data_IF_331117819083
#
_entry.id   IF_331117819083
#
_cell.length_a   1.000
_cell.length_b   1.000
_cell.length_c   1.000
_cell.angle_alpha   90.00
_cell.angle_beta   90.00
_cell.angle_gamma   90.00
#
_symmetry.space_group_name_H-M   'P 1'
#
loop_
_entity.id
_entity.type
_entity.pdbx_description
1 polymer ?
#
# COMPACT_ATOMS: atom_id res chain seq x y z
N UNK A 1 2.91 -7.63 -3.55
CA UNK A 1 3.78 -9.05 -2.97
C UNK A 1 2.83 -10.72 -2.44
N UNK A 2 2.00 -10.74 -1.24
CA UNK A 2 1.30 -11.57 -1.89
C UNK A 2 0.16 -12.37 -2.73
N UNK A 3 0.11 -11.60 -3.69
CA UNK A 3 -0.87 -11.68 -4.67
C UNK A 3 0.23 -12.83 -5.85
N UNK A 4 1.81 -12.74 -5.51
CA UNK A 4 2.22 -13.66 -6.40
C UNK A 4 2.73 -14.78 -5.70
N UNK A 5 2.57 -14.93 -4.48
CA UNK A 5 2.68 -15.78 -3.42
C UNK A 5 1.48 -16.93 -3.58
N UNK A 6 0.33 -16.23 -3.77
CA UNK A 6 -0.95 -17.06 -3.80
C UNK A 6 -0.99 -17.63 -5.09
N UNK A 7 0.01 -17.60 -6.26
CA UNK A 7 0.42 -18.21 -6.98
C UNK A 7 1.01 -19.65 -7.40
N UNK A 8 1.53 -19.70 -6.22
CA UNK A 8 2.79 -20.88 -5.75
C UNK A 8 1.49 -22.49 -5.14
N UNK A 9 2.08 -23.46 -6.06
CA UNK A 9 1.85 -24.62 -6.07
C UNK A 9 1.94 -25.38 -4.77
N UNK A 10 0.79 -25.25 -4.16
CA UNK A 10 1.09 -26.58 -2.70
C UNK A 10 1.03 -25.07 -0.83
N UNK A 11 0.94 -23.49 -1.39
CA UNK A 11 0.81 -23.07 -0.59
C UNK A 11 -0.62 -22.66 -0.49
N UNK A 12 -1.23 -22.93 1.00
CA UNK A 12 -2.28 -22.57 0.99
C UNK A 12 -2.78 -21.34 1.79
N UNK A 13 -1.95 -20.52 2.49
CA UNK A 13 -1.90 -19.52 3.24
C UNK A 13 -1.06 -18.70 3.40
N UNK A 14 -0.89 -17.11 2.39
CA UNK A 14 -0.05 -16.23 3.14
C UNK A 14 -0.81 -15.18 3.65
N UNK A 15 -0.30 -14.60 4.73
CA UNK A 15 -0.62 -13.48 5.56
C UNK A 15 0.35 -12.58 6.25
N UNK A 16 0.09 -11.36 5.96
CA UNK A 16 1.20 -10.48 6.12
C UNK A 16 0.83 -9.43 7.70
N UNK A 17 2.11 -9.42 8.22
CA UNK A 17 1.39 -8.22 9.59
C UNK A 17 1.13 -7.01 8.92
N UNK A 18 1.10 -6.14 9.61
CA UNK A 18 0.16 -4.43 9.91
C UNK A 18 1.74 -3.66 8.53
N UNK A 19 2.54 -4.49 9.72
CA UNK A 19 4.30 -3.39 9.04
C UNK A 19 4.60 -4.24 7.68
N UNK A 20 4.19 -5.41 7.13
CA UNK A 20 5.37 -5.65 5.76
C UNK A 20 6.38 -6.20 6.41
N UNK A 21 6.69 -6.56 7.66
CA UNK A 21 7.85 -7.00 8.24
C UNK A 21 7.78 -8.84 8.42
N UNK A 22 6.88 -9.23 8.60
CA UNK A 22 6.42 -10.64 8.96
C UNK A 22 5.96 -11.28 7.79
N UNK A 23 5.76 -12.45 7.79
CA UNK A 23 4.71 -13.00 6.63
C UNK A 23 4.56 -14.55 7.18
N UNK A 24 3.14 -14.77 6.96
CA UNK A 24 2.74 -16.36 7.92
C UNK A 24 2.02 -17.09 6.68
N UNK A 25 2.75 -18.07 6.45
CA UNK A 25 2.92 -18.70 5.54
C UNK A 25 2.59 -20.08 5.93
N UNK A 26 1.25 -20.75 5.66
CA UNK A 26 0.37 -21.80 5.56
C UNK A 26 1.03 -22.88 4.34
N UNK A 27 1.84 -24.14 4.49
CA UNK A 27 2.34 -25.41 3.14
C UNK A 27 1.89 -26.36 3.44
N UNK A 28 1.63 -26.98 2.20
CA UNK A 28 1.54 -28.37 2.02
C UNK A 28 2.61 -29.05 3.00
N UNK A 29 3.89 -28.65 2.48
CA UNK A 29 4.99 -29.15 2.72
C UNK A 29 6.26 -28.09 2.67
N UNK A 30 7.34 -28.94 3.41
CA UNK A 30 8.69 -27.83 3.65
C UNK A 30 9.20 -27.43 2.70
N UNK A 31 9.15 -27.70 1.39
CA UNK A 31 9.50 -27.47 -0.42
C UNK A 31 9.08 -26.07 -0.75
N UNK A 32 7.58 -25.91 -0.01
CA UNK A 32 7.25 -24.72 -0.85
C UNK A 32 7.78 -23.45 0.20
N UNK A 33 8.43 -23.40 1.09
CA UNK A 33 8.94 -22.59 1.60
C UNK A 33 10.18 -22.14 0.83
N UNK A 34 11.18 -23.22 0.54
CA UNK A 34 12.33 -22.76 -0.06
C UNK A 34 11.62 -21.67 -1.96
N UNK A 35 10.43 -22.28 -2.09
CA UNK A 35 10.18 -21.80 -3.23
C UNK A 35 9.29 -19.87 -3.07
N UNK A 36 8.99 -20.06 -2.00
CA UNK A 36 8.86 -18.68 -1.64
C UNK A 36 10.27 -17.55 -1.14
N UNK A 37 11.08 -18.42 -0.64
CA UNK A 37 11.97 -17.61 -0.16
C UNK A 37 12.68 -17.20 -1.67
N UNK A 38 12.51 -17.56 -2.56
CA UNK A 38 13.04 -17.85 -3.77
C UNK A 38 12.44 -16.72 -4.75
N UNK A 39 10.91 -16.44 -4.64
CA UNK A 39 10.55 -14.96 -5.43
C UNK A 39 10.53 -14.29 -4.36
N UNK A 40 10.48 -14.45 -2.94
CA UNK A 40 10.99 -12.61 -2.24
C UNK A 40 12.12 -12.17 -2.52
N UNK A 41 13.12 -13.30 -2.62
CA UNK A 41 14.17 -12.89 -3.56
C UNK A 41 14.55 -11.99 -4.04
N UNK A 42 13.94 -12.64 -5.47
CA UNK A 42 13.59 -12.04 -6.91
C UNK A 42 12.94 -10.56 -6.53
N UNK A 43 12.03 -10.30 -6.11
CA UNK A 43 11.62 -9.40 -5.46
C UNK A 43 12.25 -8.22 -4.30
N UNK A 44 13.72 -8.35 -4.33
CA UNK A 44 14.56 -8.22 -3.58
C UNK A 44 14.61 -7.94 -1.94
N UNK A 45 13.69 -8.54 -1.78
CA UNK A 45 13.20 -8.79 0.01
C UNK A 45 14.03 -10.02 0.36
N UNK A 46 15.27 -9.97 1.45
CA UNK A 46 15.76 -10.70 2.28
C UNK A 46 14.70 -11.35 3.23
N UNK A 47 14.48 -12.79 3.36
CA UNK A 47 13.60 -13.45 4.09
C UNK A 47 14.37 -14.30 4.99
N UNK A 48 14.21 -14.46 6.23
CA UNK A 48 14.21 -15.54 7.50
C UNK A 48 13.56 -16.22 8.04
N UNK A 49 13.29 -17.61 8.67
CA UNK A 49 12.69 -18.27 9.26
C UNK A 49 12.67 -17.05 11.01
N UNK A 50 11.69 -16.94 11.51
CA UNK A 50 11.53 -16.28 12.58
C UNK A 50 11.14 -17.63 13.85
N UNK A 51 11.76 -17.84 14.17
CA UNK A 51 10.90 -18.92 15.59
C UNK A 51 10.91 -17.91 16.91
N UNK A 52 9.98 -18.10 17.66
CA UNK A 52 9.46 -18.05 18.60
C UNK A 52 8.72 -16.58 19.07
N UNK A 53 8.10 -16.81 17.73
CA UNK A 53 6.90 -15.58 17.66
C UNK A 53 5.68 -16.47 18.11
N UNK A 54 4.92 -15.95 18.61
CA UNK A 54 3.67 -16.01 19.22
C UNK A 54 2.43 -15.49 18.09
N UNK A 55 1.80 -16.57 17.41
CA UNK A 55 1.25 -15.90 16.42
C UNK A 55 0.25 -15.10 16.66
N UNK A 56 -0.80 -15.48 17.64
CA UNK A 56 -1.69 -14.20 18.14
C UNK A 56 -1.52 -13.21 18.85
N UNK A 57 0.13 -12.50 19.16
CA UNK A 57 0.62 -11.26 19.32
C UNK A 57 0.29 -10.41 18.12
N UNK A 58 0.16 -11.11 17.19
CA UNK A 58 0.03 -10.53 15.32
C UNK A 58 -0.76 -10.25 14.70
N UNK A 59 -1.64 -9.09 14.19
CA UNK A 59 -2.71 -8.45 13.21
C UNK A 59 -2.34 -9.58 12.26
N UNK A 60 -2.54 -10.09 11.47
CA UNK A 60 -2.67 -11.11 10.10
C UNK A 60 -3.25 -10.76 9.63
N UNK A 61 -2.92 -10.46 8.16
CA UNK A 61 -3.94 -9.94 7.05
C UNK A 61 -3.05 -10.93 5.54
N UNK A 62 -4.72 -11.73 5.46
CA UNK A 62 -4.28 -12.51 4.06
C UNK A 62 -4.15 -11.82 3.03
N UNK A 63 -4.61 -12.57 1.70
CA UNK A 63 -4.67 -11.83 0.17
C UNK A 63 -5.91 -11.52 0.32
N UNK A 64 -7.19 -12.21 0.68
CA UNK A 64 -8.39 -11.18 0.62
C UNK A 64 -8.23 -10.18 1.38
N UNK A 65 -7.74 -9.84 2.57
CA UNK A 65 -7.36 -8.37 3.12
C UNK A 65 -6.82 -7.52 2.58
N UNK A 66 -6.06 -7.72 1.37
CA UNK A 66 -5.43 -6.61 1.17
C UNK A 66 -5.69 -5.64 0.39
N UNK A 67 -7.07 -5.68 -0.06
CA UNK A 67 -8.17 -4.53 -0.04
C UNK A 67 -8.09 -3.47 0.84
N UNK A 68 -8.28 -4.48 1.91
CA UNK A 68 -8.61 -4.07 3.49
C UNK A 68 -7.12 -2.51 3.64
N UNK A 69 -6.26 -3.47 3.64
CA UNK A 69 -4.48 -2.94 3.39
C UNK A 69 -4.35 -1.55 2.97
N UNK A 70 -4.81 -2.20 1.66
CA UNK A 70 -4.66 -1.12 0.24
C UNK A 70 -5.39 -0.11 0.84
N UNK A 71 -6.38 -0.01 1.52
CA UNK A 71 -7.39 0.86 1.97
C UNK A 71 -6.64 1.95 2.98
N UNK A 72 -5.91 0.86 4.02
CA UNK A 72 -5.58 1.65 5.59
C UNK A 72 -4.40 2.90 4.99
N UNK A 73 -3.77 1.84 4.50
CA UNK A 73 -2.30 2.09 3.69
C UNK A 73 -2.79 3.83 3.51
N UNK A 74 -3.95 3.93 1.74
CA UNK A 74 -4.16 5.05 1.46
C UNK A 74 -4.97 6.13 2.09
N UNK A 75 -5.72 5.60 3.48
CA UNK A 75 -5.95 6.71 4.21
C UNK A 75 -4.88 7.42 5.01
N UNK A 76 -3.90 6.36 5.47
CA UNK A 76 -2.53 6.67 6.31
C UNK A 76 -1.95 7.97 5.89
N UNK A 77 -1.89 7.46 3.94
CA UNK A 77 -0.79 8.60 3.28
C UNK A 77 -2.36 9.72 3.09
N UNK A 78 -3.22 9.80 2.98
CA UNK A 78 -3.93 10.70 2.53
C UNK A 78 -3.69 12.18 3.71
N UNK A 79 -4.23 11.40 4.52
CA UNK A 79 -4.52 12.04 6.13
C UNK A 79 -3.13 12.45 6.12
N UNK A 80 -1.67 11.95 6.36
CA UNK A 80 -0.47 12.61 6.77
C UNK A 80 -0.09 14.23 5.60
N UNK A 81 -0.42 13.60 4.66
CA UNK A 81 -0.46 14.46 3.24
C UNK A 81 -0.94 15.72 3.36
N UNK A 82 -2.40 15.78 4.10
CA UNK A 82 -3.63 16.56 3.54
C UNK A 82 -3.69 17.57 5.26
N UNK A 83 -2.52 16.70 6.29
CA UNK A 83 -2.75 17.25 7.65
C UNK A 83 -1.45 18.49 7.41
N UNK A 84 -0.63 17.72 6.27
CA UNK A 84 0.53 18.69 6.00
C UNK A 84 -0.07 19.97 5.84
N UNK A 85 -0.33 19.62 4.30
CA UNK A 85 -0.70 20.57 3.53
C UNK A 85 -1.72 21.43 3.94
N UNK A 86 -3.01 21.30 4.61
CA UNK A 86 -3.59 22.07 5.46
C UNK A 86 -3.09 22.95 6.70
N UNK A 87 -1.36 22.59 7.01
CA UNK A 87 -1.12 23.79 8.03
C UNK A 87 -0.61 24.23 7.16
N UNK A 88 0.25 24.41 5.79
CA UNK A 88 0.70 25.75 5.25
C UNK A 88 -0.37 26.21 4.30
N UNK A 89 -1.64 26.01 4.29
CA UNK A 89 -2.08 26.51 3.31
C UNK A 89 -3.33 27.01 4.17
N UNK A 90 -3.52 26.80 5.35
CA UNK A 90 -4.94 27.11 6.26
C UNK A 90 -6.33 26.37 5.76
N UNK A 91 -6.11 25.91 5.17
CA UNK A 91 -7.48 24.61 5.18
C UNK A 91 -8.44 24.64 5.92
N UNK A 92 -9.94 24.67 5.96
CA UNK A 92 -10.99 24.79 7.03
C UNK A 92 -11.02 23.41 6.99
N UNK A 93 -11.36 22.79 8.38
CA UNK A 93 -11.13 21.34 8.68
C UNK A 93 -12.40 20.97 7.78
N UNK A 94 -14.11 20.97 7.11
CA UNK A 94 -14.39 20.66 6.49
C UNK A 94 -13.87 20.20 4.56
N UNK A 95 -12.48 21.27 4.15
CA UNK A 95 -12.24 20.91 2.75
C UNK A 95 -11.32 19.82 3.37
N UNK A 96 -10.70 20.04 4.36
CA UNK A 96 -9.14 18.67 5.18
C UNK A 96 -9.91 17.74 4.79
N UNK A 97 -11.26 17.52 5.60
CA UNK A 97 -11.81 16.16 5.47
C UNK A 97 -12.22 15.90 4.33
N UNK A 98 -12.86 16.47 3.26
CA UNK A 98 -13.23 16.18 1.77
C UNK A 98 -12.10 15.85 1.03
N UNK A 99 -11.14 16.47 1.32
CA UNK A 99 -9.84 16.47 0.95
C UNK A 99 -9.07 14.84 1.08
N UNK A 100 -9.03 14.53 2.43
CA UNK A 100 -8.57 13.26 2.96
C UNK A 100 -9.56 11.99 2.08
N UNK A 101 -10.80 12.20 2.79
CA UNK A 101 -11.99 11.29 1.79
C UNK A 101 -11.90 10.95 0.25
N UNK A 102 -11.84 11.84 -0.59
CA UNK A 102 -11.44 12.17 -2.01
C UNK A 102 -10.15 11.14 -2.52
N UNK A 103 -8.95 11.60 -1.87
CA UNK A 103 -7.55 11.32 -2.08
C UNK A 103 -7.46 9.73 -1.36
N UNK A 104 -7.86 9.59 -0.28
CA UNK A 104 -7.63 8.24 0.47
C UNK A 104 -8.65 7.48 -0.52
N UNK A 105 -9.97 7.21 -1.17
CA UNK A 105 -10.41 6.56 -1.80
C UNK A 105 -9.66 6.48 -3.56
N UNK A 106 -9.01 7.41 -4.23
CA UNK A 106 -8.42 7.65 -5.11
C UNK A 106 -7.29 7.02 -5.28
N UNK A 107 -6.06 6.64 -4.47
CA UNK A 107 -5.00 6.16 -4.23
C UNK A 107 -5.38 4.40 -3.75
N UNK A 108 -6.19 4.42 -3.18
CA UNK A 108 -7.25 2.88 -2.67
C UNK A 108 -7.57 2.62 -4.27
N UNK A 109 -8.41 3.12 -4.86
CA UNK A 109 -8.69 2.14 -6.32
C UNK A 109 -7.51 1.92 -7.03
N UNK A 110 -6.29 3.04 -7.24
CA UNK A 110 -5.53 2.66 -7.91
C UNK A 110 -4.33 1.93 -7.75
N UNK A 111 -4.31 1.38 -6.40
CA UNK A 111 -3.54 0.38 -6.03
C UNK A 111 -4.17 -0.92 -6.19
N UNK A 112 -5.62 -1.06 -5.71
CA UNK A 112 -6.04 -2.09 -5.53
C UNK A 112 -6.60 -2.69 -6.89
N UNK A 113 -6.19 -1.76 -7.73
CA UNK A 113 -6.51 -2.25 -9.86
C UNK A 113 -5.90 -2.19 -9.96
N UNK A 114 -4.08 -2.05 -9.74
CA UNK A 114 -2.94 -2.66 -10.13
C UNK A 114 -2.50 -3.68 -9.55
N UNK A 115 -2.55 -3.87 -8.52
CA UNK A 115 -1.90 -4.99 -7.81
C UNK A 115 -2.36 -6.21 -8.79
N UNK A 116 -3.63 -6.36 -9.30
CA UNK A 116 -3.54 -7.46 -9.94
C UNK A 116 -3.44 -7.52 -11.59
N UNK A 117 -2.13 -7.84 -11.76
CA UNK A 117 -1.16 -8.36 -12.94
C UNK A 117 -0.27 -6.78 -13.15
N UNK A 118 -0.27 -6.35 -12.75
CA UNK A 118 0.83 -5.15 -13.81
C UNK A 118 2.49 -5.15 -13.43
N UNK A 119 2.94 -5.56 -14.68
CA UNK A 119 4.21 -5.83 -14.86
C UNK A 119 5.59 -4.91 -14.21
N UNK A 120 4.40 -3.45 -14.17
CA UNK A 120 4.87 -1.96 -13.96
C UNK A 120 5.86 -1.86 -12.72
N UNK A 121 7.07 -1.66 -12.85
CA UNK A 121 7.93 -1.11 -11.92
C UNK A 121 7.13 -0.12 -10.50
N UNK A 122 7.50 -0.21 -9.58
CA UNK A 122 6.92 0.20 -8.42
C UNK A 122 6.71 1.94 -8.46
N UNK A 123 7.99 2.60 -8.94
CA UNK A 123 7.73 3.70 -9.52
C UNK A 123 6.88 4.51 -10.61
N UNK A 124 6.41 3.73 -11.58
CA UNK A 124 5.67 3.91 -12.50
C UNK A 124 4.49 3.82 -11.99
N UNK A 125 4.25 2.69 -10.83
CA UNK A 125 2.54 2.87 -10.48
C UNK A 125 2.64 4.21 -9.37
N UNK A 126 3.50 4.69 -8.49
CA UNK A 126 3.99 5.52 -7.37
C UNK A 126 3.14 6.72 -8.18
N UNK A 127 3.76 6.91 -9.41
CA UNK A 127 3.58 8.17 -10.19
C UNK A 127 1.98 7.96 -10.80
N UNK A 128 1.74 6.93 -11.17
CA UNK A 128 0.21 6.84 -11.69
C UNK A 128 -1.19 7.21 -10.34
N UNK A 129 -0.50 6.45 -9.44
CA UNK A 129 -1.52 6.61 -8.25
C UNK A 129 -1.34 8.34 -7.77
N UNK A 130 -0.08 9.08 -8.06
CA UNK A 130 -0.20 10.77 -7.92
C UNK A 130 -0.68 11.84 -8.68
N UNK A 131 -0.77 10.92 -9.80
CA UNK A 131 -1.73 11.86 -10.84
C UNK A 131 -3.54 11.64 -10.93
N UNK A 132 -3.65 10.13 -10.52
CA UNK A 132 -5.11 10.08 -10.12
C UNK A 132 -5.35 11.12 -8.83
N UNK A 133 -4.65 11.16 -7.46
CA UNK A 133 -4.61 11.54 -6.35
C UNK A 133 -4.83 13.09 -6.86
N UNK A 134 -4.14 13.52 -7.47
CA UNK A 134 -4.22 15.22 -8.22
C UNK A 134 -5.56 15.25 -8.77
N UNK A 135 -6.06 14.40 -9.51
CA UNK A 135 -7.61 14.38 -10.33
C UNK A 135 -8.51 14.54 -8.96
N UNK A 136 -8.88 13.49 -8.13
CA UNK A 136 -9.43 13.76 -7.14
C UNK A 136 -9.56 15.14 -6.49
N UNK A 137 -8.39 15.53 -6.09
CA UNK A 137 -8.22 16.90 -4.80
C UNK A 137 -8.12 18.33 -6.08
N UNK A 138 -8.36 18.43 -7.27
CA UNK A 138 -8.50 19.49 -8.15
C UNK A 138 -10.22 19.86 -8.02
N UNK A 139 -11.32 19.57 -7.65
CA UNK A 139 -12.26 19.81 -8.00
C UNK A 139 -12.43 20.54 -6.06
N UNK A 140 -11.55 20.26 -5.67
CA UNK A 140 -11.69 20.72 -3.90
C UNK A 140 -10.37 21.99 -3.66
N UNK A 141 -9.79 21.97 -3.85
CA UNK A 141 -8.29 23.00 -4.43
C UNK A 141 -8.06 23.30 -5.38
N UNK A 142 -8.70 23.65 -6.59
CA UNK A 142 -8.39 24.15 -7.78
C UNK A 142 -6.58 23.33 -8.47
N UNK A 143 -6.78 24.12 -9.73
CA UNK A 143 -5.87 23.22 -10.24
C UNK A 143 -3.99 23.64 -9.91
N UNK A 144 -4.19 24.49 -9.23
CA UNK A 144 -2.61 24.94 -8.71
C UNK A 144 -2.01 24.59 -7.68
N UNK A 145 -3.77 24.10 -6.58
CA UNK A 145 -3.40 23.45 -4.99
C UNK A 145 -3.32 22.24 -5.30
N UNK A 146 -4.23 21.67 -6.45
CA UNK A 146 -4.15 20.47 -6.49
C UNK A 146 -2.45 20.05 -7.26
N UNK A 147 -1.61 20.61 -8.35
CA UNK A 147 -0.52 19.74 -8.44
C UNK A 147 0.71 20.31 -7.40
N UNK A 148 0.63 21.19 -6.25
CA UNK A 148 1.06 21.05 -5.85
C UNK A 148 0.80 20.26 -4.33
N UNK A 149 -0.63 19.90 -3.74
CA UNK A 149 -0.74 18.33 -2.99
C UNK A 149 0.25 17.12 -4.00
N UNK A 150 -0.63 16.90 -5.06
CA UNK A 150 0.50 16.28 -5.73
C UNK A 150 1.77 15.98 -5.56
N UNK A 151 2.63 17.09 -5.21
CA UNK A 151 4.09 16.80 -5.31
C UNK A 151 4.69 16.80 -3.93
N UNK A 152 3.56 17.09 -3.11
CA UNK A 152 4.05 16.83 -1.37
C UNK A 152 3.64 15.38 -1.85
N UNK A 153 2.07 15.21 -2.11
CA UNK A 153 1.89 12.95 -1.98
C UNK A 153 3.28 12.11 -2.83
N UNK A 154 4.07 12.68 -3.68
CA UNK A 154 4.86 11.95 -4.17
C UNK A 154 6.47 11.94 -3.74
N UNK A 155 6.23 12.54 -2.84
CA UNK A 155 7.62 12.94 -1.89
C UNK A 155 7.01 12.18 -1.00
N UNK A 156 5.70 11.63 -0.15
CA UNK A 156 5.97 10.76 0.57
C UNK A 156 6.06 9.62 0.23
N UNK A 157 5.60 9.23 -0.72
CA UNK A 157 5.67 7.73 -1.64
C UNK A 157 7.30 7.69 -1.86
N UNK A 158 8.17 8.57 -1.73
CA UNK A 158 9.09 8.52 -2.41
C UNK A 158 10.21 7.73 -1.14
N UNK A 159 9.84 8.13 -0.23
CA UNK A 159 10.69 8.05 1.50
C UNK A 159 10.75 6.85 2.17
N UNK A 160 9.70 6.29 1.80
CA UNK A 160 9.62 4.36 2.30
C UNK A 160 10.11 3.32 1.66
#
# INVERSE_FOLDING_TARGET
>A
MLARLDSIPGLREAAVDHRGELLRLVASDASVFDVVRGELSGLGYAAEEVSGLVPADVRWYAFDDVRDLSREEAEIIARRVTSAFRRSRALSDATAIRLDEAVAEALYRCLAESELGSAAAPATLRSACCDVAEEAARPILGDDQAREYAALLAKDLTVT
#
